data_IF_645765301423
#
_entry.id   IF_645765301423
#
_cell.length_a   1.000
_cell.length_b   1.000
_cell.length_c   1.000
_cell.angle_alpha   90.00
_cell.angle_beta   90.00
_cell.angle_gamma   90.00
#
_symmetry.space_group_name_H-M   'P 1'
#
loop_
_entity.id
_entity.type
_entity.pdbx_description
1 polymer ?
#
# COMPACT_ATOMS: atom_id res chain seq x y z
N UNK A 1 -27.18 21.48 -12.25
CA UNK A 1 -26.73 20.39 -11.66
C UNK A 1 -25.12 21.09 -11.23
N UNK A 2 -24.43 20.98 -10.66
CA UNK A 2 -22.91 21.15 -10.02
C UNK A 2 -22.32 20.63 -10.81
N UNK A 3 -21.16 20.78 -11.47
CA UNK A 3 -20.37 19.80 -12.12
C UNK A 3 -19.12 18.59 -11.04
N UNK A 4 -18.68 17.79 -11.48
CA UNK A 4 -18.59 16.37 -10.69
C UNK A 4 -17.43 17.44 -10.02
N UNK A 5 -16.34 18.10 -11.12
CA UNK A 5 -15.14 18.44 -10.43
C UNK A 5 -15.74 19.13 -8.77
N UNK A 6 -16.22 20.60 -9.44
CA UNK A 6 -16.70 21.15 -8.23
C UNK A 6 -17.38 20.80 -6.80
N UNK A 7 -18.23 19.43 -6.83
CA UNK A 7 -18.91 18.45 -5.99
C UNK A 7 -18.18 18.30 -5.64
N UNK A 8 -16.52 17.36 -5.77
CA UNK A 8 -15.40 16.86 -5.18
C UNK A 8 -14.54 18.18 -4.02
N UNK A 9 -14.19 19.26 -5.09
CA UNK A 9 -13.78 20.17 -4.08
C UNK A 9 -14.93 20.60 -3.14
N UNK A 10 -15.92 20.81 -2.92
CA UNK A 10 -16.93 20.83 -2.32
C UNK A 10 -16.00 19.74 -0.99
N UNK A 11 -15.78 18.54 -0.86
CA UNK A 11 -15.59 17.52 0.11
C UNK A 11 -14.07 18.12 0.84
N UNK A 12 -12.98 18.96 0.44
CA UNK A 12 -11.92 19.55 1.27
C UNK A 12 -11.94 19.39 2.41
N UNK A 13 -13.09 20.11 2.96
CA UNK A 13 -13.34 20.83 4.79
C UNK A 13 -13.21 19.17 5.41
N UNK A 14 -14.34 18.09 4.61
CA UNK A 14 -14.25 17.48 5.54
C UNK A 14 -13.28 16.34 5.76
N UNK A 15 -12.28 15.97 4.36
CA UNK A 15 -11.29 15.20 4.43
C UNK A 15 -9.94 16.15 5.01
N UNK A 16 -10.10 17.42 5.07
CA UNK A 16 -8.88 17.54 6.03
C UNK A 16 -9.13 17.37 7.25
N UNK A 17 -10.56 17.26 7.96
CA UNK A 17 -11.04 16.93 9.24
C UNK A 17 -11.09 15.29 9.72
N UNK A 18 -10.70 14.75 8.90
CA UNK A 18 -10.56 13.10 8.68
C UNK A 18 -8.80 12.94 8.77
N UNK A 19 -8.12 13.74 8.16
CA UNK A 19 -6.52 14.14 8.25
C UNK A 19 -6.35 14.49 10.03
N UNK A 20 -6.80 15.15 10.11
CA UNK A 20 -6.59 16.24 11.24
C UNK A 20 -6.94 15.10 12.34
N UNK A 21 -8.33 14.48 12.71
CA UNK A 21 -8.59 13.11 13.47
C UNK A 21 -7.45 12.09 13.41
N UNK A 22 -6.93 12.09 12.13
CA UNK A 22 -6.34 10.69 12.08
C UNK A 22 -4.54 11.09 12.30
N UNK A 23 -4.35 12.38 12.51
CA UNK A 23 -2.98 12.90 12.84
C UNK A 23 -1.75 12.71 11.79
N UNK A 24 -2.14 12.80 10.17
CA UNK A 24 -1.76 12.62 9.11
C UNK A 24 -0.86 13.41 8.13
N UNK A 25 0.20 12.98 7.70
CA UNK A 25 1.01 14.11 7.32
C UNK A 25 0.28 14.88 5.61
N UNK A 26 0.00 13.92 5.22
CA UNK A 26 -0.23 14.08 3.65
C UNK A 26 -1.26 13.05 2.69
N UNK A 27 -1.82 13.44 1.57
CA UNK A 27 -3.21 12.66 0.92
C UNK A 27 -2.97 12.79 -0.56
N UNK A 28 -2.87 11.91 -0.74
CA UNK A 28 -3.23 12.27 -2.69
C UNK A 28 -4.73 11.65 -3.27
N UNK A 29 -5.31 11.76 -3.80
CA UNK A 29 -6.66 11.84 -4.31
C UNK A 29 -6.88 11.63 -5.90
N UNK A 30 -6.75 10.61 -6.55
CA UNK A 30 -7.34 10.76 -8.30
C UNK A 30 -8.57 10.51 -8.21
N UNK A 31 -9.57 10.77 -9.46
CA UNK A 31 -10.95 10.21 -9.52
C UNK A 31 -10.83 10.03 -11.34
N UNK A 32 -10.73 9.28 -11.87
CA UNK A 32 -11.07 8.68 -13.21
C UNK A 32 -12.44 8.40 -13.66
N UNK A 33 -13.10 8.61 -14.78
CA UNK A 33 -14.34 8.71 -15.21
C UNK A 33 -14.28 8.88 -16.72
N UNK A 34 -14.84 7.79 -17.29
CA UNK A 34 -14.81 7.81 -18.72
C UNK A 34 -15.28 8.91 -19.55
N UNK A 35 -14.21 9.59 -20.27
CA UNK A 35 -15.32 10.39 -21.09
C UNK A 35 -14.58 12.10 -20.37
N UNK A 36 -14.02 11.90 -19.21
CA UNK A 36 -14.12 13.28 -18.27
C UNK A 36 -12.69 13.75 -18.08
N UNK A 37 -12.05 14.48 -17.87
CA UNK A 37 -10.62 14.62 -17.30
C UNK A 37 -10.52 14.24 -16.20
N UNK A 38 -9.39 13.85 -15.76
CA UNK A 38 -9.15 13.18 -14.62
C UNK A 38 -9.07 14.27 -13.50
N UNK A 39 -9.57 13.71 -11.92
CA UNK A 39 -9.37 14.69 -10.87
C UNK A 39 -8.27 14.39 -10.14
N UNK A 40 -7.93 15.21 -9.61
CA UNK A 40 -7.03 15.46 -8.31
C UNK A 40 -7.39 16.08 -7.30
N UNK A 41 -7.11 15.68 -5.85
CA UNK A 41 -6.84 16.63 -4.81
C UNK A 41 -5.66 16.29 -3.82
N UNK A 42 -4.96 17.26 -3.43
CA UNK A 42 -3.78 16.65 -2.81
C UNK A 42 -3.67 17.65 -1.44
N UNK A 43 -3.26 17.22 -0.66
CA UNK A 43 -3.49 18.08 1.17
C UNK A 43 -1.85 17.21 1.47
N UNK A 44 -1.51 18.11 2.37
CA UNK A 44 -0.60 18.37 3.09
C UNK A 44 0.39 17.99 2.71
N UNK A 45 1.87 17.41 3.50
CA UNK A 45 2.96 17.67 3.04
C UNK A 45 3.33 16.09 2.63
N UNK A 46 4.18 16.12 1.75
CA UNK A 46 5.33 14.96 1.29
C UNK A 46 6.41 14.77 2.51
N UNK A 47 6.81 16.15 2.93
CA UNK A 47 8.21 16.44 3.72
C UNK A 47 7.47 17.14 5.06
N UNK A 48 7.51 16.65 6.00
CA UNK A 48 6.84 17.86 7.02
C UNK A 48 7.73 18.71 7.79
N UNK A 49 9.16 18.47 8.01
CA UNK A 49 9.81 19.32 8.41
C UNK A 49 10.12 21.03 6.96
N UNK A 50 10.30 20.33 5.91
CA UNK A 50 10.51 21.48 4.72
C UNK A 50 9.54 21.68 4.46
N UNK A 51 8.04 21.19 4.80
CA UNK A 51 6.61 22.08 4.32
C UNK A 51 6.52 22.09 3.04
N UNK A 52 7.60 20.45 2.38
CA UNK A 52 7.32 20.27 1.23
C UNK A 52 5.57 19.58 0.48
N UNK A 53 4.85 20.14 -0.91
CA UNK A 53 3.34 19.51 -1.08
C UNK A 53 3.44 18.35 -0.97
N UNK A 54 2.38 17.49 -1.05
CA UNK A 54 2.03 16.62 -1.78
C UNK A 54 1.74 17.17 -3.10
N UNK A 55 1.57 16.08 -4.38
CA UNK A 55 1.04 16.32 -5.41
C UNK A 55 0.49 15.37 -5.86
N UNK A 56 -0.04 15.31 -7.30
CA UNK A 56 -0.38 13.68 -7.76
C UNK A 56 0.59 12.71 -8.48
N UNK A 57 2.07 14.03 -8.51
CA UNK A 57 3.02 13.24 -9.33
C UNK A 57 3.58 12.70 -7.89
N UNK A 58 3.43 13.11 -6.33
CA UNK A 58 4.19 12.62 -5.51
C UNK A 58 4.64 11.15 -5.48
N UNK A 59 5.63 10.64 -5.19
CA UNK A 59 6.31 8.97 -4.81
C UNK A 59 5.44 8.47 -3.93
N UNK A 60 4.84 7.82 -3.42
CA UNK A 60 4.72 7.19 -2.03
C UNK A 60 4.41 5.57 -1.98
N UNK A 61 4.36 4.91 -1.33
CA UNK A 61 4.61 3.70 -1.03
C UNK A 61 3.08 3.19 -1.34
N UNK A 62 2.90 2.29 -2.52
CA UNK A 62 1.42 1.22 -3.14
C UNK A 62 1.05 0.36 -1.88
N UNK A 63 1.95 0.18 -0.76
CA UNK A 63 1.71 -1.09 -0.14
C UNK A 63 1.22 -2.62 -0.85
N UNK A 64 0.15 -3.11 -0.19
CA UNK A 64 -0.34 -3.97 -0.93
C UNK A 64 -1.12 -4.20 -2.26
N UNK A 65 -1.07 -3.07 -3.07
CA UNK A 65 -1.42 -2.93 -4.62
C UNK A 65 -0.53 -3.09 -5.48
N UNK A 66 0.83 -3.98 -4.95
CA UNK A 66 1.96 -4.32 -5.14
C UNK A 66 1.15 -5.79 -6.19
N UNK A 67 0.69 -6.09 -5.12
CA UNK A 67 -0.63 -7.76 -5.56
C UNK A 67 -1.16 -7.12 -7.07
N UNK A 68 -1.44 -6.67 -6.73
CA UNK A 68 -2.11 -6.33 -8.63
C UNK A 68 -1.48 -6.36 -9.86
N UNK A 69 -0.16 -5.86 -9.57
CA UNK A 69 1.01 -6.23 -10.61
C UNK A 69 1.40 -7.39 -11.14
N UNK A 70 1.85 -8.03 -9.70
CA UNK A 70 1.90 -9.37 -9.52
C UNK A 70 0.76 -10.24 -9.68
N UNK A 71 -0.52 -10.12 -9.51
CA UNK A 71 -1.77 -10.72 -10.84
C UNK A 71 -1.60 -10.80 -12.02
N UNK A 72 -0.82 -9.20 -12.31
CA UNK A 72 -1.07 -8.93 -13.77
C UNK A 72 0.14 -9.78 -14.56
N UNK A 73 1.25 -10.20 -14.09
CA UNK A 73 2.83 -10.87 -14.25
C UNK A 73 2.14 -12.04 -13.85
N UNK A 74 1.27 -12.70 -13.47
CA UNK A 74 1.19 -14.34 -13.31
C UNK A 74 -0.53 -14.43 -13.99
N UNK A 75 -1.22 -13.93 -14.82
CA UNK A 75 -2.28 -13.82 -15.35
C UNK A 75 -2.51 -15.33 -16.30
N UNK A 76 -1.69 -16.53 -16.22
CA UNK A 76 -1.33 -17.48 -16.35
C UNK A 76 -1.28 -18.49 -15.71
N UNK A 77 -1.64 -18.21 -13.95
CA UNK A 77 -1.76 -19.02 -12.80
C UNK A 77 -2.90 -18.81 -11.65
N UNK A 78 -4.02 -19.58 -12.40
CA UNK A 78 -5.45 -19.75 -12.24
C UNK A 78 -5.60 -19.62 -10.30
N UNK A 79 -4.35 -20.30 -9.94
CA UNK A 79 -4.78 -21.34 -8.91
C UNK A 79 -4.43 -20.84 -7.56
N UNK A 80 -3.16 -19.88 -7.57
CA UNK A 80 -2.59 -19.29 -6.52
C UNK A 80 -3.51 -17.81 -6.10
N UNK A 81 -4.16 -17.69 -6.36
CA UNK A 81 -4.78 -15.75 -6.77
C UNK A 81 -5.86 -16.15 -6.04
N UNK A 82 -6.54 -17.02 -5.76
CA UNK A 82 -7.99 -16.97 -5.38
C UNK A 82 -8.58 -16.93 -4.30
N UNK A 83 -7.63 -17.06 -3.13
CA UNK A 83 -7.94 -17.70 -1.40
C UNK A 83 -8.59 -19.09 -0.93
N UNK A 84 -8.29 -19.71 -2.02
CA UNK A 84 -9.07 -21.23 -2.00
C UNK A 84 -8.41 -22.30 -1.04
N UNK A 85 -6.88 -21.94 -0.56
CA UNK A 85 -6.84 -22.59 -0.17
C UNK A 85 -6.63 -23.28 1.37
N UNK A 86 -7.60 -22.28 1.92
CA UNK A 86 -7.70 -22.92 3.25
C UNK A 86 -7.07 -22.72 4.24
N UNK A 87 -6.75 -21.50 4.60
CA UNK A 87 -5.28 -21.04 5.21
C UNK A 87 -5.91 -20.00 6.27
N UNK A 88 -5.30 -20.12 7.73
CA UNK A 88 -6.82 -19.15 8.79
C UNK A 88 -5.45 -18.21 9.30
N UNK A 89 -5.70 -16.94 9.23
CA UNK A 89 -5.32 -15.50 9.78
C UNK A 89 -4.52 -15.10 11.32
N UNK A 90 -3.80 -14.55 11.04
CA UNK A 90 -3.38 -13.79 12.64
C UNK A 90 -2.12 -13.19 12.47
N UNK A 91 -2.20 -12.40 13.35
CA UNK A 91 -1.02 -10.95 13.75
C UNK A 91 0.31 -10.93 13.22
N UNK A 92 0.90 -9.72 13.19
CA UNK A 92 2.04 -9.05 12.45
C UNK A 92 3.03 -8.51 13.55
N UNK A 93 4.55 -8.78 13.80
CA UNK A 93 5.81 -8.03 14.00
C UNK A 93 6.57 -7.53 13.29
N UNK A 94 7.09 -6.01 13.38
CA UNK A 94 8.23 -5.19 12.79
C UNK A 94 9.33 -5.72 13.27
N UNK A 95 10.20 -5.39 12.66
CA UNK A 95 11.62 -5.08 13.51
C UNK A 95 11.90 -3.48 13.69
N UNK A 96 12.98 -3.23 14.60
CA UNK A 96 13.64 -1.51 14.78
C UNK A 96 14.22 -1.02 13.25
N UNK A 97 14.28 -1.76 12.50
CA UNK A 97 14.42 -1.21 11.06
C UNK A 97 13.20 -1.24 10.28
N UNK A 98 12.35 -1.24 10.53
CA UNK A 98 10.79 -2.19 9.55
C UNK A 98 11.36 -3.13 8.57
N UNK A 99 12.25 -3.59 8.70
CA UNK A 99 12.91 -4.82 8.07
C UNK A 99 11.32 -6.10 8.66
N UNK A 100 11.56 -6.89 7.93
CA UNK A 100 10.14 -8.20 8.32
C UNK A 100 11.27 -9.29 8.78
N UNK A 101 10.84 -9.42 10.58
CA UNK A 101 11.50 -10.30 11.01
C UNK A 101 10.18 -11.38 11.33
N UNK A 102 10.41 -12.98 10.78
CA UNK A 102 9.29 -13.71 10.21
C UNK A 102 9.08 -14.83 11.77
N UNK A 103 8.00 -15.13 11.89
CA UNK A 103 7.01 -15.81 13.03
C UNK A 103 6.36 -17.07 12.47
N UNK A 104 6.67 -18.33 12.66
CA UNK A 104 6.50 -19.77 11.69
C UNK A 104 4.55 -19.63 11.53
N UNK A 105 3.14 -18.57 11.74
CA UNK A 105 2.38 -19.07 11.29
C UNK A 105 2.14 -17.99 10.24
N UNK A 106 2.69 -16.61 9.54
CA UNK A 106 2.45 -15.86 8.70
C UNK A 106 3.53 -16.30 7.65
N UNK A 107 4.27 -17.21 7.44
CA UNK A 107 4.88 -17.59 6.38
C UNK A 107 3.44 -18.14 5.10
N UNK A 108 2.69 -17.80 5.04
CA UNK A 108 1.70 -18.38 4.16
C UNK A 108 1.46 -17.59 3.09
N UNK A 109 1.61 -15.76 4.04
CA UNK A 109 0.83 -14.89 2.62
C UNK A 109 1.57 -14.44 1.74
N UNK A 110 2.73 -13.96 2.71
CA UNK A 110 4.22 -13.55 1.90
C UNK A 110 4.51 -14.74 1.11
N UNK A 111 5.05 -15.86 1.60
CA UNK A 111 5.50 -16.47 0.90
C UNK A 111 4.67 -17.30 -0.43
N UNK A 112 3.54 -16.83 -0.16
CA UNK A 112 2.60 -16.87 -1.88
C UNK A 112 3.24 -16.08 -3.09
N UNK A 113 3.15 -14.60 -2.46
CA UNK A 113 3.80 -13.99 -3.90
C UNK A 113 5.32 -13.95 -3.77
N UNK A 114 5.95 -14.13 -2.67
CA UNK A 114 7.67 -14.52 -2.79
C UNK A 114 7.78 -16.03 -3.63
N UNK A 115 6.48 -16.90 -3.52
CA UNK A 115 7.01 -18.19 -4.83
C UNK A 115 6.15 -17.93 -6.19
N UNK A 116 5.30 -16.94 -5.95
CA UNK A 116 5.15 -16.43 -7.23
C UNK A 116 5.83 -15.41 -8.19
N UNK A 117 6.89 -14.75 -7.61
CA UNK A 117 7.62 -13.99 -7.96
C UNK A 117 8.78 -15.02 -8.57
N UNK A 118 9.73 -16.09 -7.48
CA UNK A 118 10.31 -17.60 -8.00
C UNK A 118 9.52 -18.07 -8.92
N UNK A 119 8.43 -18.53 -9.64
CA UNK A 119 7.58 -18.81 -10.30
C UNK A 119 7.55 -17.62 -11.65
N UNK A 120 7.78 -16.51 -11.77
CA UNK A 120 7.73 -15.58 -12.53
C UNK A 120 9.35 -15.70 -12.99
N UNK A 121 10.26 -15.46 -12.16
CA UNK A 121 11.57 -15.61 -12.33
C UNK A 121 12.39 -16.67 -13.02
N UNK A 122 11.61 -17.59 -12.66
CA UNK A 122 12.12 -19.28 -13.56
C UNK A 122 11.28 -19.19 -14.95
N UNK A 123 10.20 -18.79 -14.96
CA UNK A 123 9.63 -19.29 -16.26
C UNK A 123 9.96 -18.14 -17.49
N UNK A 124 10.29 -16.79 -16.78
CA UNK A 124 10.14 -15.50 -17.80
C UNK A 124 11.81 -15.50 -18.48
N UNK A 125 12.80 -16.29 -17.39
CA UNK A 125 14.28 -16.03 -16.94
C UNK A 125 14.57 -14.52 -16.95
N UNK A 126 13.64 -13.51 -16.25
CA UNK A 126 13.93 -12.43 -15.90
C UNK A 126 13.08 -12.09 -14.58
N UNK A 127 13.47 -11.30 -13.70
CA UNK A 127 13.43 -10.77 -12.26
C UNK A 127 11.92 -10.60 -12.14
N UNK A 128 10.92 -10.82 -11.62
CA UNK A 128 9.62 -10.32 -11.89
C UNK A 128 9.66 -8.56 -11.90
N UNK A 129 10.19 -8.23 -10.82
CA UNK A 129 10.69 -6.19 -11.39
C UNK A 129 10.35 -5.94 -13.34
N UNK A 130 11.66 -6.58 -13.38
CA UNK A 130 11.73 -6.46 -15.04
C UNK A 130 10.76 -7.20 -16.10
N UNK A 131 10.00 -7.70 -15.67
CA UNK A 131 8.48 -8.43 -16.37
C UNK A 131 7.23 -7.12 -15.94
N UNK A 132 7.21 -7.16 -14.55
CA UNK A 132 5.85 -6.15 -14.45
C UNK A 132 6.34 -4.73 -14.99
N UNK A 133 7.72 -4.29 -15.11
CA UNK A 133 8.17 -3.28 -15.70
C UNK A 133 7.77 -2.98 -17.16
N UNK A 134 8.12 -4.39 -17.66
CA UNK A 134 7.93 -5.00 -19.42
C UNK A 134 6.33 -4.35 -19.56
N UNK A 135 5.67 -5.20 -18.71
CA UNK A 135 4.50 -5.67 -19.27
C UNK A 135 3.17 -4.61 -18.97
N UNK A 136 3.50 -3.85 -17.69
CA UNK A 136 2.38 -3.06 -17.10
C UNK A 136 2.78 -1.42 -17.07
N UNK A 137 4.41 -1.38 -16.76
CA UNK A 137 4.97 -0.15 -16.40
C UNK A 137 5.36 0.80 -17.78
N UNK A 138 5.82 0.24 -18.35
CA UNK A 138 6.65 0.63 -19.27
C UNK A 138 5.10 1.03 -20.38
N UNK A 139 4.81 0.29 -20.66
CA UNK A 139 3.09 -0.01 -21.83
C UNK A 139 2.28 1.04 -21.26
N UNK A 140 1.91 1.43 -19.91
CA UNK A 140 1.29 2.17 -19.30
C UNK A 140 1.83 3.55 -19.15
N UNK A 141 2.47 3.88 -19.48
CA UNK A 141 3.28 5.25 -19.77
C UNK A 141 3.47 5.47 -17.97
N UNK A 142 3.35 4.37 -16.90
CA UNK A 142 3.87 4.50 -15.62
C UNK A 142 4.94 5.40 -14.96
N UNK A 143 5.73 6.55 -15.56
CA UNK A 143 6.75 7.14 -15.39
C UNK A 143 7.63 7.31 -13.71
N UNK A 144 6.75 7.13 -12.75
CA UNK A 144 6.94 7.25 -11.76
C UNK A 144 6.30 6.24 -10.47
N UNK A 145 6.83 4.90 -11.12
CA UNK A 145 6.73 3.65 -10.80
C UNK A 145 7.77 3.01 -10.37
N UNK A 146 8.15 2.49 -9.10
CA UNK A 146 9.43 1.55 -8.73
C UNK A 146 8.97 0.67 -8.46
N UNK A 147 9.82 -0.67 -8.78
CA UNK A 147 9.65 -1.77 -8.18
C UNK A 147 10.16 -1.61 -6.35
N UNK A 148 10.80 -1.15 -6.05
CA UNK A 148 12.03 -0.96 -5.14
C UNK A 148 11.36 0.40 -4.79
N UNK A 149 12.20 0.70 -3.87
CA UNK A 149 12.63 2.44 -3.44
C UNK A 149 12.95 3.07 -4.23
N UNK A 150 12.60 4.42 -4.76
CA UNK A 150 13.50 5.31 -5.57
C UNK A 150 14.36 5.52 -5.06
N UNK A 151 15.55 6.26 -5.98
CA UNK A 151 16.71 6.56 -5.14
C UNK A 151 16.70 7.83 -4.85
N UNK A 152 17.34 8.09 -3.54
CA UNK A 152 17.48 9.60 -2.35
C UNK A 152 17.27 10.62 -3.44
N UNK A 153 17.77 10.77 -4.81
CA UNK A 153 17.81 12.05 -5.46
C UNK A 153 16.40 12.52 -5.99
N UNK A 154 15.74 11.61 -5.87
CA UNK A 154 14.46 11.05 -7.05
C UNK A 154 13.79 12.22 -6.21
N UNK A 155 13.51 12.97 -7.60
CA UNK A 155 12.42 14.41 -7.26
C UNK A 155 11.38 13.97 -6.91
N UNK A 156 10.58 14.65 -5.53
CA UNK A 156 9.09 14.69 -5.39
C UNK A 156 9.16 13.14 -5.12
N UNK A 157 9.79 12.39 -4.05
CA UNK A 157 9.62 11.04 -3.29
C UNK A 157 9.18 11.83 -1.93
N UNK A 158 8.35 11.16 -1.47
CA UNK A 158 7.92 11.34 0.18
C UNK A 158 8.60 10.43 1.10
N UNK A 159 9.08 10.90 2.18
CA UNK A 159 8.94 10.90 3.65
C UNK A 159 7.43 10.14 4.24
N UNK A 160 8.33 9.48 5.04
CA UNK A 160 6.91 8.36 5.53
C UNK A 160 6.76 8.50 7.04
N UNK A 161 5.87 8.26 7.54
CA UNK A 161 5.40 8.67 8.69
C UNK A 161 4.17 7.68 9.74
N UNK A 162 4.74 7.68 10.88
CA UNK A 162 3.64 7.09 12.01
C UNK A 162 3.24 8.07 12.76
N UNK A 163 2.06 7.74 12.95
CA UNK A 163 1.07 9.11 14.34
C UNK A 163 1.53 8.00 15.61
N UNK A 164 1.82 8.87 16.69
CA UNK A 164 2.18 8.86 18.10
C UNK A 164 0.68 8.67 18.14
N UNK A 165 0.72 8.22 19.44
CA UNK A 165 -0.63 8.50 20.42
C UNK A 165 -1.64 10.00 20.75
N UNK A 166 -0.58 10.70 20.55
CA UNK A 166 -0.85 12.13 20.69
C UNK A 166 -1.07 12.85 19.54
N UNK A 167 -1.23 12.14 18.16
CA UNK A 167 -1.60 12.55 16.94
C UNK A 167 -0.31 13.50 16.46
N UNK A 168 0.55 12.76 16.61
CA UNK A 168 2.16 13.86 15.97
C UNK A 168 2.72 13.03 15.28
N UNK A 169 2.78 13.36 13.59
CA UNK A 169 3.26 12.45 12.98
C UNK A 169 4.58 12.02 12.87
N UNK A 170 5.29 11.47 12.91
CA UNK A 170 6.71 11.05 13.33
C UNK A 170 7.36 10.38 11.99
N UNK A 171 8.74 11.15 11.72
CA UNK A 171 9.35 10.66 10.09
C UNK A 171 10.05 9.03 10.59
N UNK A 172 9.59 7.92 10.07
CA UNK A 172 10.03 6.58 9.89
C UNK A 172 11.06 6.32 8.92
N UNK A 173 11.84 5.28 9.25
CA UNK A 173 12.23 4.95 7.88
C UNK A 173 11.75 4.03 6.93
N UNK A 174 11.62 4.33 5.41
CA UNK A 174 10.48 3.50 4.63
C UNK A 174 10.94 2.18 4.76
N UNK A 175 9.67 1.15 4.86
CA UNK A 175 10.00 -0.03 4.62
C UNK A 175 11.10 -0.57 3.66
N UNK A 176 11.62 -1.28 4.06
CA UNK A 176 12.83 -1.97 2.71
C UNK A 176 12.19 -3.68 2.80
N UNK A 177 11.16 -2.76 1.46
CA UNK A 177 10.50 -3.72 1.03
C UNK A 177 10.71 -3.07 -1.07
N UNK A 178 11.02 -4.40 -1.40
CA UNK A 178 11.03 -3.95 -3.01
C UNK A 178 12.29 -5.19 -3.57
N UNK A 179 12.02 -4.74 -4.83
CA UNK A 179 12.83 -6.45 -5.71
C UNK A 179 14.70 -6.47 -5.13
N UNK A 180 14.08 -7.88 -5.04
CA UNK A 180 15.93 -8.34 -3.90
C UNK A 180 15.43 -8.33 -2.94
N UNK A 181 14.42 -7.75 -2.03
CA UNK A 181 13.86 -8.10 -0.86
C UNK A 181 12.96 -8.45 -0.38
N UNK A 182 12.54 -9.55 1.02
CA UNK A 182 11.37 -10.02 1.54
C UNK A 182 10.30 -9.11 1.37
N UNK A 183 9.43 -9.71 0.47
CA UNK A 183 8.25 -9.05 0.64
C UNK A 183 7.70 -7.85 -0.10
N UNK A 184 9.21 -7.88 -1.24
CA UNK A 184 8.82 -6.88 -2.12
C UNK A 184 7.66 -7.19 -3.14
N UNK A 185 7.60 -8.50 -3.30
CA UNK A 185 6.51 -8.94 -4.43
C UNK A 185 5.10 -8.54 -3.66
N UNK A 186 4.88 -8.34 -2.43
CA UNK A 186 3.82 -8.30 -1.45
C UNK A 186 3.44 -7.19 -1.12
N UNK A 187 4.16 -5.84 -1.26
CA UNK A 187 4.54 -4.75 -1.06
C UNK A 187 4.90 -3.61 -1.12
N UNK A 188 6.11 -4.09 -1.78
CA UNK A 188 7.50 -3.03 -2.06
C UNK A 188 7.17 -2.26 -3.35
N UNK A 189 6.40 -2.12 -3.94
CA UNK A 189 6.29 -1.44 -5.27
C UNK A 189 5.59 -0.04 -4.41
N UNK A 190 6.23 1.17 -5.19
CA UNK A 190 5.83 2.36 -4.98
C UNK A 190 5.80 3.58 -6.19
N UNK A 191 4.89 4.12 -6.12
CA UNK A 191 4.05 4.98 -7.59
C UNK A 191 3.65 6.56 -6.72
N UNK A 192 2.66 6.79 -7.86
CA UNK A 192 2.04 8.21 -7.61
C UNK A 192 0.74 7.87 -8.38
N UNK A 193 -0.49 9.01 -7.51
CA UNK A 193 -2.13 8.59 -7.98
C UNK A 193 -1.81 8.33 -9.38
N UNK A 194 -1.20 10.03 -10.18
CA UNK A 194 -1.43 9.76 -11.64
C UNK A 194 -0.83 8.41 -12.03
N UNK A 195 -0.09 7.70 -11.85
CA UNK A 195 0.56 6.84 -12.78
C UNK A 195 -0.73 5.57 -12.38
N UNK A 196 -1.29 5.34 -10.91
CA UNK A 196 -1.92 3.99 -10.72
C UNK A 196 -3.23 4.63 -11.42
N UNK A 197 -3.79 5.92 -11.14
CA UNK A 197 -4.89 6.07 -12.69
C UNK A 197 -4.85 5.61 -13.74
N UNK A 198 -3.96 5.57 -14.51
CA UNK A 198 -3.04 5.52 -15.71
C UNK A 198 -3.46 3.33 -15.71
N UNK A 199 -2.95 2.77 -14.98
CA UNK A 199 -2.73 1.58 -14.56
C UNK A 199 -4.67 1.46 -14.57
N UNK A 200 -5.55 1.70 -13.46
CA UNK A 200 -6.52 0.94 -13.26
C UNK A 200 -7.66 1.68 -14.54
N UNK A 201 -7.35 2.87 -15.13
CA UNK A 201 -7.82 3.06 -16.38
C UNK A 201 -7.77 2.44 -17.31
N UNK A 202 -6.37 2.14 -17.73
CA UNK A 202 -5.87 0.76 -19.01
C UNK A 202 -6.55 -0.41 -19.06
N UNK A 203 -6.75 -1.11 -17.71
CA UNK A 203 -6.98 -2.44 -17.07
C UNK A 203 -8.63 -2.27 -17.51
N UNK A 204 -9.00 -0.59 -16.78
CA UNK A 204 -10.80 -0.37 -17.33
C UNK A 204 -11.65 -0.45 -18.74
N UNK A 205 -10.30 0.17 -19.28
CA UNK A 205 -10.84 -0.30 -20.83
C UNK A 205 -10.44 -0.85 -21.50
N UNK A 206 -9.86 -1.97 -21.26
CA UNK A 206 -9.42 -3.03 -21.65
C UNK A 206 -10.90 -3.94 -21.34
N UNK A 207 -10.82 -4.35 -20.21
CA UNK A 207 -12.09 -4.91 -19.94
C UNK A 207 -13.69 -4.79 -20.55
N UNK A 208 -13.49 -3.11 -20.85
CA UNK A 208 -14.49 -2.76 -21.74
C UNK A 208 -14.91 -2.86 -23.12
N UNK A 209 -13.17 -2.87 -23.92
CA UNK A 209 -13.39 -3.54 -24.88
C UNK A 209 -13.39 -4.79 -25.51
N UNK A 210 -14.92 -5.37 -25.27
CA UNK A 210 -14.77 -6.77 -25.55
C UNK A 210 -14.02 -6.88 -27.38
N UNK A 211 -13.13 -8.05 -27.73
CA UNK A 211 -12.52 -7.77 -28.66
C UNK A 211 -10.92 -8.09 -29.08
N UNK A 212 -9.93 -8.15 -27.98
CA UNK A 212 -8.70 -8.17 -28.04
C UNK A 212 -8.08 -9.50 -28.18
N UNK A 213 -6.74 -9.91 -28.70
CA UNK A 213 -6.15 -11.06 -28.92
C UNK A 213 -6.40 -11.22 -27.39
N UNK A 214 -5.49 -12.24 -27.07
CA UNK A 214 -5.36 -13.03 -25.83
C UNK A 214 -4.46 -11.87 -25.24
N UNK A 215 -4.42 -11.47 -24.32
CA UNK A 215 -3.77 -10.78 -23.35
C UNK A 215 -4.08 -11.27 -21.90
N UNK A 216 -3.03 -10.30 -21.06
CA UNK A 216 -3.09 -11.00 -19.37
C UNK A 216 -4.46 -9.87 -19.15
N UNK A 217 -4.49 -8.83 -19.54
CA UNK A 217 -6.04 -8.23 -19.27
C UNK A 217 -7.52 -9.69 -19.73
N UNK A 218 -7.56 -9.92 -20.56
CA UNK A 218 -8.08 -10.63 -21.01
C UNK A 218 -8.49 -11.89 -19.79
N UNK A 219 -7.37 -12.14 -19.44
CA UNK A 219 -7.77 -13.14 -18.12
C UNK A 219 -8.00 -12.22 -16.97
N UNK A 220 -7.21 -10.83 -16.44
CA UNK A 220 -8.00 -10.38 -15.70
C UNK A 220 -9.48 -9.83 -15.94
N UNK A 221 -10.47 -9.84 -16.81
CA UNK A 221 -11.76 -9.70 -17.23
C UNK A 221 -12.52 -10.85 -16.64
N UNK A 222 -12.00 -12.06 -16.82
CA UNK A 222 -12.54 -13.34 -16.44
C UNK A 222 -12.51 -13.41 -14.72
N UNK A 223 -11.67 -13.10 -14.50
CA UNK A 223 -11.47 -12.82 -12.63
C UNK A 223 -12.36 -11.94 -12.38
N UNK A 224 -11.73 -10.45 -12.74
CA UNK A 224 -13.40 -9.46 -12.25
C UNK A 224 -14.67 -10.29 -12.62
N UNK A 225 -14.92 -10.23 -13.80
CA UNK A 225 -16.27 -10.80 -14.33
C UNK A 225 -17.48 -11.88 -13.83
N UNK A 226 -16.13 -12.67 -13.05
CA UNK A 226 -16.77 -13.91 -12.64
C UNK A 226 -17.49 -14.46 -11.14
N UNK A 227 -16.95 -13.03 -10.37
CA UNK A 227 -17.38 -12.78 -9.29
C UNK A 227 -17.75 -11.12 -8.24
N UNK A 228 -16.98 -10.61 -9.34
CA UNK A 228 -16.82 -9.21 -8.29
C UNK A 228 -17.34 -7.70 -9.54
N UNK A 229 -18.28 -7.26 -9.48
CA UNK A 229 -18.87 -5.81 -10.93
C UNK A 229 -17.96 -4.88 -9.93
N UNK A 230 -17.31 -5.19 -9.18
CA UNK A 230 -16.26 -4.36 -8.32
C UNK A 230 -15.08 -4.66 -7.80
N UNK A 231 -13.79 -3.66 -8.30
CA UNK A 231 -12.37 -4.52 -7.82
C UNK A 231 -12.31 -3.13 -6.19
N UNK A 232 -11.85 -3.40 -5.08
CA UNK A 232 -11.58 -2.38 -4.26
C UNK A 232 -10.52 -3.01 -3.35
N UNK A 233 -9.48 -2.29 -2.78
CA UNK A 233 -8.50 -3.32 -2.31
C UNK A 233 -7.98 -1.37 -1.14
N UNK A 234 -8.00 -1.93 0.10
CA UNK A 234 -7.60 -0.96 0.91
C UNK A 234 -6.00 -1.66 1.47
N UNK A 235 -5.17 -0.95 1.90
CA UNK A 235 -3.80 -1.55 1.95
C UNK A 235 -3.26 -0.88 2.97
N UNK A 236 -1.80 -1.40 3.76
CA UNK A 236 -1.22 -0.51 5.03
C UNK A 236 0.69 -1.35 5.17
N UNK A 237 1.10 -0.34 4.88
CA UNK A 237 2.40 -0.88 5.97
C UNK A 237 2.76 0.78 6.94
N UNK A 238 3.86 0.35 7.06
CA UNK A 238 4.31 1.00 8.77
C UNK A 238 4.66 2.47 7.38
N UNK A 239 4.23 3.61 7.54
CA UNK A 239 4.68 4.65 6.80
C UNK A 239 3.57 5.49 5.74
N UNK A 240 2.49 4.36 5.54
CA UNK A 240 1.99 4.70 4.41
C UNK A 240 0.21 3.69 4.59
N UNK A 241 -0.58 4.37 4.15
CA UNK A 241 -2.15 3.75 3.46
C UNK A 241 -2.27 4.21 2.18
N UNK A 242 -2.73 3.09 1.79
CA UNK A 242 -3.62 3.23 0.04
C UNK A 242 -4.58 2.71 -0.35
N UNK A 243 -5.93 2.84 -0.71
CA UNK A 243 -6.96 2.73 -1.20
C UNK A 243 -7.48 2.93 -2.50
N UNK A 244 -8.13 1.97 -3.32
CA UNK A 244 -8.77 2.50 -4.47
C UNK A 244 -10.28 1.89 -4.57
N UNK A 245 -10.68 1.79 -5.77
CA UNK A 245 -11.68 1.04 -6.52
C UNK A 245 -11.78 1.52 -7.66
N UNK A 246 -12.05 -0.07 -8.46
CA UNK A 246 -12.87 0.07 -9.86
C UNK A 246 -13.71 -0.37 -10.05
N UNK A 247 -14.71 0.49 -10.97
CA UNK A 247 -15.58 -0.16 -11.07
C UNK A 247 -16.11 -0.02 -12.66
N UNK A 248 -15.74 -0.92 -13.19
CA UNK A 248 -15.92 -1.33 -14.53
C UNK A 248 -16.74 -1.24 -15.23
N UNK A 249 -18.36 -1.08 -14.79
CA UNK A 249 -19.50 -1.01 -15.49
C UNK A 249 -20.12 0.19 -15.41
N UNK A 250 -19.66 1.18 -14.49
CA UNK A 250 -20.02 2.50 -14.26
C UNK A 250 -18.78 3.19 -14.92
N UNK A 251 -17.52 2.79 -15.45
CA UNK A 251 -15.97 3.31 -15.82
C UNK A 251 -15.88 4.53 -14.72
N UNK A 252 -15.41 4.31 -13.86
CA UNK A 252 -14.89 4.88 -12.59
C UNK A 252 -14.07 4.27 -12.21
N UNK A 253 -12.69 5.15 -11.61
CA UNK A 253 -11.97 4.24 -10.26
C UNK A 253 -11.65 5.72 -9.65
N UNK A 254 -11.49 5.22 -8.39
CA UNK A 254 -10.86 6.67 -7.32
C UNK A 254 -9.70 5.49 -6.64
N UNK A 255 -8.42 6.64 -6.72
CA UNK A 255 -7.39 6.08 -6.06
C UNK A 255 -6.92 7.00 -4.54
N UNK A 256 -6.90 6.22 -3.55
CA UNK A 256 -6.17 7.17 -2.53
C UNK A 256 -5.04 7.15 -1.89
N UNK A 257 -3.75 7.75 -1.84
CA UNK A 257 -2.80 7.25 -1.25
C UNK A 257 -2.06 8.59 -0.32
N UNK A 258 -1.13 8.03 0.43
CA UNK A 258 -0.66 8.83 1.69
C UNK A 258 0.38 8.33 2.33
N UNK A 259 1.34 9.39 2.61
CA UNK A 259 2.61 9.25 3.45
C UNK A 259 2.80 8.77 4.98
N UNK A 260 1.59 8.45 5.96
CA UNK A 260 1.19 8.11 7.11
C UNK A 260 0.31 6.70 7.54
N UNK A 261 0.94 6.24 8.47
CA UNK A 261 0.31 5.36 9.23
C UNK A 261 -0.75 6.43 10.33
N UNK A 262 -2.29 6.44 10.21
CA UNK A 262 -2.48 7.67 10.86
C UNK A 262 -3.00 6.59 12.40
N UNK A 263 -4.10 6.97 12.75
CA UNK A 263 -4.43 6.46 14.12
C UNK A 263 -6.00 5.85 13.62
N UNK A 264 -6.45 6.24 12.53
CA UNK A 264 -7.74 5.20 11.84
C UNK A 264 -7.36 5.04 10.66
N UNK A 265 -8.32 4.50 9.99
CA UNK A 265 -8.21 3.81 8.53
C UNK A 265 -8.15 5.17 7.56
N UNK A 266 -8.04 6.28 7.70
CA UNK A 266 -8.95 7.49 7.09
C UNK A 266 -8.70 7.85 5.54
N UNK A 267 -7.71 6.77 4.87
CA UNK A 267 -7.29 6.77 3.35
C UNK A 267 -8.75 5.98 2.74
N UNK A 268 -8.99 5.21 3.68
CA UNK A 268 -10.41 4.57 3.43
C UNK A 268 -11.64 5.42 3.35
N UNK A 269 -11.67 6.43 4.84
CA UNK A 269 -12.90 6.80 4.76
C UNK A 269 -12.53 7.82 3.67
N UNK A 270 -11.48 8.51 3.64
CA UNK A 270 -11.96 9.34 2.42
C UNK A 270 -11.93 9.22 1.23
N UNK A 271 -11.80 8.01 0.72
CA UNK A 271 -11.90 6.75 -0.31
C UNK A 271 -13.29 6.63 -0.88
N UNK A 272 -14.24 6.35 0.50
CA UNK A 272 -15.54 6.36 0.21
C UNK A 272 -16.41 7.59 0.46
N UNK A 273 -16.03 8.22 0.78
CA UNK A 273 -16.15 9.27 0.56
C UNK A 273 -16.15 10.39 -0.35
N UNK A 274 -15.26 10.05 -1.36
CA UNK A 274 -15.09 10.70 -2.56
C UNK A 274 -15.78 9.75 -3.17
N UNK A 275 -16.34 8.15 -3.42
CA UNK A 275 -16.76 7.34 -3.72
C UNK A 275 -18.15 7.65 -3.74
N UNK A 276 -18.55 8.37 -2.60
CA UNK A 276 -20.28 8.91 -2.61
C UNK A 276 -20.78 9.74 -3.37
N UNK A 277 -19.74 10.82 -3.44
CA UNK A 277 -19.89 11.61 -3.94
C UNK A 277 -20.06 11.30 -5.74
N UNK A 278 -18.72 10.62 -6.22
CA UNK A 278 -18.88 10.32 -7.69
C UNK A 278 -20.29 9.43 -8.06
N UNK A 279 -20.34 8.41 -7.00
CA UNK A 279 -21.92 7.86 -7.29
C UNK A 279 -23.25 8.41 -6.88
N UNK A 280 -22.88 9.55 -6.56
CA UNK A 280 -24.26 10.36 -6.28
C UNK A 280 -25.00 9.32 -5.59
N UNK A 281 -24.63 8.99 -4.20
CA UNK A 281 -25.02 7.75 -3.44
C UNK A 281 -26.05 8.79 -2.54
N UNK A 282 -26.81 8.20 -2.13
CA UNK A 282 -27.74 8.31 -0.71
C UNK A 282 -28.34 7.39 -0.51
N UNK A 283 -28.61 6.89 1.05
CA UNK A 283 -27.78 8.06 1.85
C UNK A 283 -26.51 8.05 1.89
N UNK A 284 -26.33 8.76 2.68
CA UNK A 284 -24.74 9.45 2.57
C UNK A 284 -24.11 9.10 4.17
N UNK A 285 -23.24 8.29 4.48
CA UNK A 285 -22.58 7.69 5.28
C UNK A 285 -21.37 9.48 6.09
N UNK A 286 -21.72 9.24 7.65
CA UNK A 286 -20.82 10.40 8.35
C UNK A 286 -19.48 9.41 8.82
N UNK A 287 -19.17 9.80 8.21
CA UNK A 287 -17.03 9.48 7.88
C UNK A 287 -16.69 10.13 9.18
N UNK A 288 -16.69 11.35 9.40
CA UNK A 288 -16.19 11.76 10.49
C UNK A 288 -16.70 10.90 12.41
N UNK A 289 -17.87 11.18 12.08
CA UNK A 289 -18.34 10.42 13.52
C UNK A 289 -17.80 9.03 13.23
N UNK A 290 -17.73 8.35 12.41
CA UNK A 290 -17.09 6.71 12.09
C UNK A 290 -15.14 7.12 12.59
N UNK A 291 -14.38 7.94 12.11
CA UNK A 291 -13.10 8.31 12.55
C UNK A 291 -13.34 8.54 13.71
N UNK A 292 -13.87 9.72 14.25
CA UNK A 292 -13.89 9.63 15.47
C UNK A 292 -14.17 8.67 16.52
N UNK A 293 -14.49 7.69 15.95
CA UNK A 293 -15.03 6.54 16.98
C UNK A 293 -13.86 5.65 16.58
N UNK A 294 -13.02 5.75 15.47
CA UNK A 294 -12.04 4.56 14.98
C UNK A 294 -10.67 4.65 16.10
N UNK A 295 -10.60 6.43 15.85
CA UNK A 295 -9.51 7.12 16.86
C UNK A 295 -9.49 6.57 17.80
N UNK A 296 -10.50 6.85 18.74
CA UNK A 296 -10.75 6.75 20.07
C UNK A 296 -10.12 5.44 20.32
N UNK A 297 -10.95 4.40 19.74
CA UNK A 297 -10.59 2.68 20.03
C UNK A 297 -9.19 2.65 19.60
N UNK A 298 -8.24 2.56 18.83
CA UNK A 298 -6.97 2.91 18.41
C UNK A 298 -6.58 3.50 19.79
N UNK A 299 -6.80 4.55 20.44
CA UNK A 299 -5.87 5.16 21.21
C UNK A 299 -5.61 4.50 22.41
N UNK A 300 -7.21 3.53 23.00
CA UNK A 300 -7.27 2.71 23.75
C UNK A 300 -6.21 1.66 23.93
N UNK A 301 -5.74 1.17 22.57
CA UNK A 301 -5.15 0.09 22.76
C UNK A 301 -3.72 0.20 23.05
N UNK A 302 -2.81 1.32 23.07
CA UNK A 302 -1.59 1.74 23.64
C UNK A 302 -1.35 1.59 24.90
N UNK A 303 -2.62 1.40 26.03
CA UNK A 303 -2.22 1.27 27.32
C UNK A 303 -1.81 -0.06 27.66
N UNK A 304 -3.11 -0.70 27.18
CA UNK A 304 -3.06 -2.47 27.24
C UNK A 304 -2.02 -2.87 26.60
N UNK A 305 -1.63 -2.69 25.19
CA UNK A 305 0.02 -3.22 24.95
C UNK A 305 0.79 -2.59 25.50
N UNK A 306 1.09 -1.54 26.55
CA UNK A 306 2.31 -1.50 27.13
C UNK A 306 1.65 -2.23 28.48
N UNK A 307 0.30 -2.38 29.50
CA UNK A 307 0.52 -3.39 30.42
C UNK A 307 0.77 -5.02 29.64
N UNK A 308 0.68 -5.19 28.80
CA UNK A 308 0.83 -6.69 28.10
C UNK A 308 2.09 -6.91 27.92
N UNK A 309 3.06 -5.65 27.44
CA UNK A 309 4.56 -5.73 27.83
C UNK A 309 5.23 -6.02 28.58
N UNK A 310 4.79 -5.57 29.51
CA UNK A 310 5.43 -4.98 31.19
C UNK A 310 5.08 -6.68 31.42
N UNK A 311 4.11 -7.31 31.35
CA UNK A 311 3.57 -8.61 32.02
C UNK A 311 4.13 -9.67 31.76
N UNK A 312 4.55 -9.30 29.77
CA UNK A 312 5.71 -10.36 29.31
C UNK A 312 7.28 -10.37 29.42
N UNK A 313 7.50 -8.82 30.22
CA UNK A 313 9.05 -8.64 30.43
C UNK A 313 9.27 -9.88 31.57
N UNK A 314 10.41 -11.18 31.27
CA UNK A 314 10.70 -11.59 31.99
C UNK A 314 11.98 -11.28 32.42
N UNK A 315 12.46 -11.54 34.08
CA UNK A 315 13.33 -10.71 34.31
C UNK A 315 14.85 -12.09 34.06
N UNK A 316 14.50 -12.31 32.88
CA UNK A 316 16.00 -13.43 32.46
C UNK A 316 16.85 -12.92 31.72
N UNK A 317 17.50 -13.24 31.73
CA UNK A 317 19.12 -12.95 31.42
C UNK A 317 19.26 -12.90 29.66
N UNK A 318 19.46 -11.85 29.41
CA UNK A 318 19.35 -11.20 28.54
C UNK A 318 20.95 -10.91 28.61
N UNK A 319 21.66 -11.75 27.62
CA UNK A 319 23.02 -11.73 27.09
C UNK A 319 23.51 -9.88 26.68
N UNK A 320 24.77 -9.81 26.77
CA UNK A 320 24.99 -8.60 25.94
C UNK A 320 24.78 -8.37 24.13
N UNK A 321 24.82 -7.39 23.76
CA UNK A 321 23.69 -7.20 22.17
C UNK A 321 24.72 -7.63 21.42
N UNK A 322 25.85 -7.80 21.92
CA UNK A 322 26.94 -8.07 21.18
C UNK A 322 27.08 -9.26 20.73
N UNK A 323 26.53 -10.01 21.66
CA UNK A 323 26.49 -11.69 21.64
C UNK A 323 25.85 -12.26 20.87
N UNK A 324 24.85 -11.39 20.30
CA UNK A 324 23.45 -11.98 19.39
C UNK A 324 23.83 -11.14 18.04
N UNK A 325 25.10 -10.85 17.58
CA UNK A 325 25.88 -10.20 16.12
C UNK A 325 26.53 -11.46 15.25
N UNK A 326 25.70 -11.20 14.53
CA UNK A 326 26.13 -12.87 13.04
C UNK A 326 25.40 -13.38 12.53
N UNK A 327 26.08 -14.28 11.85
CA UNK A 327 25.00 -14.70 10.25
C UNK A 327 24.17 -16.06 10.75
N UNK A 328 23.01 -16.10 11.32
CA UNK A 328 21.93 -17.06 11.36
C UNK A 328 21.70 -17.56 10.23
N UNK A 329 21.27 -18.83 10.32
CA UNK A 329 20.74 -19.90 9.40
C UNK A 329 19.43 -20.87 10.05
N UNK A 330 18.42 -20.60 9.16
CA UNK A 330 17.52 -21.88 9.54
C UNK A 330 18.03 -23.20 9.34
N UNK A 331 18.19 -24.31 9.81
CA UNK A 331 18.16 -25.65 9.64
C UNK A 331 18.54 -26.35 8.40
N UNK A 332 17.41 -26.12 7.61
CA UNK A 332 17.49 -26.26 6.63
C UNK A 332 18.17 -25.16 5.11
N UNK A 333 18.96 -24.11 5.66
CA UNK A 333 19.81 -23.29 4.87
C UNK A 333 19.53 -22.59 3.38
N UNK A 334 17.78 -22.38 3.61
CA UNK A 334 17.49 -21.74 2.62
C UNK A 334 17.07 -20.24 3.04
N UNK A 335 16.96 -19.84 4.96
CA UNK A 335 17.01 -18.49 5.22
C UNK A 335 18.12 -18.36 5.55
N UNK A 336 18.68 -17.48 5.42
CA UNK A 336 20.13 -16.23 6.37
C UNK A 336 19.21 -15.11 6.60
N UNK A 337 19.73 -14.83 8.01
CA UNK A 337 19.44 -13.53 8.43
C UNK A 337 20.98 -13.27 8.97
N UNK A 338 21.15 -11.92 9.15
CA UNK A 338 22.06 -11.14 9.35
C UNK A 338 21.90 -10.17 10.81
N UNK A 339 22.38 -10.36 11.90
CA UNK A 339 22.21 -9.68 12.62
C UNK A 339 23.47 -8.38 12.68
N UNK A 340 23.23 -7.09 13.18
CA UNK A 340 24.91 -6.56 13.36
C UNK A 340 24.13 -5.61 14.27
N UNK A 341 25.05 -4.49 15.08
CA UNK A 341 24.79 -3.50 15.66
C UNK A 341 24.63 -2.32 14.73
N UNK A 342 23.72 -1.73 15.17
CA UNK A 342 23.44 -0.23 14.36
C UNK A 342 24.54 0.70 15.86
N UNK A 343 25.77 1.23 15.34
CA UNK A 343 26.62 2.48 16.24
C UNK A 343 25.29 3.29 16.21
N UNK A 344 25.05 4.06 17.60
CA UNK A 344 24.39 5.52 16.98
C UNK A 344 24.45 6.64 16.12
N UNK A 345 24.16 6.78 15.27
CA UNK A 345 24.45 7.93 14.59
C UNK A 345 24.86 7.12 12.95
N UNK A 346 24.79 5.77 12.70
CA UNK A 346 25.33 5.69 11.09
C UNK A 346 24.54 4.69 10.53
N UNK A 347 24.10 5.17 9.81
CA UNK A 347 22.66 4.48 8.43
C UNK A 347 23.58 3.06 8.46
N UNK A 348 23.35 2.23 8.27
CA UNK A 348 24.00 1.08 7.22
C UNK A 348 23.03 0.80 5.90
N UNK A 349 24.87 1.11 5.05
CA UNK A 349 24.82 2.04 3.64
C UNK A 349 24.16 0.22 2.75
#
# INVERSE_FOLDING_TARGET
>A
MTSLPHRLDGLRPKIEELMLIAGVSGVSIGVYVEGKANYYANFGYRDVKEKFPITEQTILPICSLTKFFICIALGTIEDILSDRTGMSRGTRYLGSENNMLIAHKETLKFTRYELAGLIIDKVSRLPWSQVVAGIAIRPWGMQRTYTKHSPTSTPNASKEYNVLNEGTPTEIHPVQAGAGSFGGLSGGMFSCVEDLLKAYSTIMTGVNNRGGKQSAIKQLEELISARTRRLHANCSLPGAFSAVTMLPELRVAVVVMSNAQGLEDYADWIHQLVLEEVLDASPRNDYIAAAKTSASATLQWYPKTLEALEKMKSAGNSRPLAEYVGTYWNRKRYLKIDFSLAREGKTLS
#
